data_IF_534222403923
#
_entry.id   IF_534222403923
#
_cell.length_a   1.000
_cell.length_b   1.000
_cell.length_c   1.000
_cell.angle_alpha   90.00
_cell.angle_beta   90.00
_cell.angle_gamma   90.00
#
_symmetry.space_group_name_H-M   'P 1'
#
loop_
_entity.id
_entity.type
_entity.pdbx_description
1 polymer ?
#
# COMPACT_ATOMS: atom_id res chain seq x y z
N UNK A 1 -7.76 7.04 -18.79
CA UNK A 1 -7.12 7.58 -17.70
C UNK A 1 -7.90 6.98 -16.03
N UNK A 2 -7.16 6.45 -15.25
CA UNK A 2 -7.84 5.88 -13.62
C UNK A 2 -8.03 7.09 -12.80
N UNK A 3 -9.21 6.59 -12.59
CA UNK A 3 -9.81 7.54 -11.28
C UNK A 3 -9.03 7.03 -9.87
N UNK A 4 -7.90 8.63 -9.61
CA UNK A 4 -7.14 7.59 -8.30
C UNK A 4 -7.89 7.67 -7.04
N UNK A 5 -8.86 8.72 -7.50
CA UNK A 5 -9.13 9.05 -5.68
C UNK A 5 -10.62 7.51 -5.80
N UNK A 6 -11.24 7.46 -6.41
CA UNK A 6 -12.23 6.19 -6.64
C UNK A 6 -10.96 5.10 -5.85
N UNK A 7 -10.34 5.37 -6.20
CA UNK A 7 -9.50 3.54 -6.18
C UNK A 7 -8.62 3.58 -5.02
N UNK A 8 -8.26 5.14 -3.92
CA UNK A 8 -7.86 5.29 -2.91
C UNK A 8 -8.67 5.37 -1.82
N UNK A 9 -10.13 5.99 -2.36
CA UNK A 9 -11.25 5.02 -1.24
C UNK A 9 -11.76 4.03 -1.31
N UNK A 10 -11.25 3.43 -2.00
CA UNK A 10 -11.41 1.57 -2.11
C UNK A 10 -10.27 1.32 -1.39
N UNK A 11 -9.08 1.45 -0.88
CA UNK A 11 -8.32 1.51 -0.63
C UNK A 11 -8.10 1.46 1.03
N UNK A 12 -8.96 2.89 1.36
CA UNK A 12 -9.13 3.37 2.58
C UNK A 12 -10.25 2.61 3.38
N UNK A 13 -10.86 2.02 2.65
CA UNK A 13 -12.37 1.11 3.00
C UNK A 13 -11.98 -0.48 3.21
N UNK A 14 -11.13 -0.72 2.29
CA UNK A 14 -10.20 -1.88 2.75
C UNK A 14 -9.53 -2.21 4.13
N UNK A 15 -8.85 -0.56 4.30
CA UNK A 15 -8.18 -0.46 5.55
C UNK A 15 -9.10 -0.63 6.77
N UNK A 16 -10.08 0.38 6.86
CA UNK A 16 -11.26 0.22 7.63
C UNK A 16 -11.53 -1.60 7.89
N UNK A 17 -11.72 -2.40 6.78
CA UNK A 17 -11.89 -3.30 7.36
C UNK A 17 -10.72 -4.31 7.59
N UNK A 18 -10.03 -4.21 7.95
CA UNK A 18 -8.62 -4.55 8.31
C UNK A 18 -8.71 -4.41 9.69
N UNK A 19 -8.73 -3.18 10.40
CA UNK A 19 -8.64 -2.55 11.36
C UNK A 19 -10.32 -3.22 12.31
N UNK A 20 -11.23 -3.39 11.46
CA UNK A 20 -12.33 -3.84 12.05
C UNK A 20 -12.24 -5.22 12.31
N UNK A 21 -11.29 -6.21 11.84
CA UNK A 21 -10.71 -7.39 11.85
C UNK A 21 -10.24 -7.42 12.65
N UNK A 22 -9.11 -6.70 13.59
CA UNK A 22 -8.47 -6.90 14.30
C UNK A 22 -7.26 -6.49 14.17
N UNK A 23 -6.95 -6.37 12.97
CA UNK A 23 -5.73 -6.11 12.12
C UNK A 23 -5.12 -4.57 11.80
N UNK A 24 -4.20 -3.91 11.83
CA UNK A 24 -3.34 -2.84 11.31
C UNK A 24 -4.32 -1.97 9.93
N UNK A 25 -4.43 -0.68 10.53
CA UNK A 25 -5.19 -0.04 9.66
C UNK A 25 -5.14 0.09 7.82
N UNK A 26 -4.52 -0.88 7.14
CA UNK A 26 -3.82 -0.73 5.76
C UNK A 26 -4.72 -1.75 4.89
N UNK A 27 -4.83 -1.16 3.92
CA UNK A 27 -5.63 -2.15 2.74
C UNK A 27 -5.08 -1.34 1.13
N UNK A 28 -5.14 -2.21 0.29
CA UNK A 28 -4.65 -2.58 -0.94
C UNK A 28 -5.02 -2.83 -2.15
N UNK A 29 -5.21 -2.66 -3.42
CA UNK A 29 -5.59 -3.14 -4.09
C UNK A 29 -4.86 -2.72 -5.88
N UNK A 30 -5.10 -4.02 -6.65
CA UNK A 30 -4.47 -4.11 -8.16
C UNK A 30 -5.25 -3.71 -9.16
N UNK A 31 -4.89 -3.04 -9.84
CA UNK A 31 -6.10 -2.29 -11.05
C UNK A 31 -5.17 -2.54 -12.01
N UNK A 32 -5.42 -3.15 -13.62
CA UNK A 32 -4.96 -2.78 -14.49
C UNK A 32 -5.35 -2.09 -15.41
N UNK A 33 -4.58 -2.20 -16.96
CA UNK A 33 -4.66 -0.59 -17.75
C UNK A 33 -6.15 -0.61 -18.00
N UNK A 34 -6.88 -1.31 -17.66
CA UNK A 34 -8.33 -0.48 -18.20
C UNK A 34 -9.13 -0.47 -17.20
N UNK A 35 -9.03 -0.22 -15.82
CA UNK A 35 -9.67 0.13 -14.58
C UNK A 35 -10.26 -1.01 -13.97
N UNK A 36 -10.11 -2.30 -14.20
CA UNK A 36 -10.50 -3.25 -13.12
C UNK A 36 -9.74 -3.96 -12.23
N UNK A 37 -10.56 -3.94 -11.38
CA UNK A 37 -9.85 -4.60 -9.90
C UNK A 37 -9.33 -6.02 -10.33
N UNK A 38 -8.57 -6.26 -9.92
CA UNK A 38 -7.49 -7.63 -10.49
C UNK A 38 -7.29 -8.12 -9.07
N UNK A 39 -7.16 -7.79 -7.66
CA UNK A 39 -7.20 -8.30 -6.61
C UNK A 39 -7.28 -7.15 -5.68
N UNK A 40 -7.88 -7.26 -4.27
CA UNK A 40 -8.01 -6.55 -3.09
C UNK A 40 -6.90 -7.05 -1.65
N UNK A 41 -6.52 -6.23 -0.90
CA UNK A 41 -6.04 -7.32 0.02
C UNK A 41 -6.14 -6.32 1.21
N UNK A 42 -5.87 -6.96 2.39
CA UNK A 42 -5.87 -6.15 3.64
C UNK A 42 -4.73 -6.63 4.48
N UNK A 43 -4.55 -5.79 5.53
CA UNK A 43 -3.24 -6.47 6.46
C UNK A 43 -3.89 -7.71 7.12
N UNK A 44 -2.87 -8.57 7.85
CA UNK A 44 -3.52 -9.94 8.97
C UNK A 44 -2.26 -9.66 9.56
N UNK A 45 -1.20 -9.26 9.91
CA UNK A 45 -0.57 -9.44 10.75
C UNK A 45 -0.65 -9.78 11.88
N UNK A 46 -1.84 -8.98 12.68
CA UNK A 46 -1.77 -9.83 13.88
C UNK A 46 -2.99 -11.45 13.82
N UNK A 47 -4.46 -11.21 12.44
CA UNK A 47 -4.56 -12.36 12.26
C UNK A 47 -4.25 -13.67 11.80
N UNK A 48 -3.10 -13.27 11.26
CA UNK A 48 -1.87 -14.37 10.59
C UNK A 48 -1.16 -14.97 11.25
N UNK A 49 -0.86 -13.83 12.25
CA UNK A 49 0.40 -14.14 13.31
C UNK A 49 1.88 -14.00 12.49
N UNK A 50 1.47 -13.13 11.27
CA UNK A 50 2.73 -12.87 10.29
C UNK A 50 3.32 -11.62 10.60
N UNK A 51 4.54 -11.03 11.02
CA UNK A 51 4.71 -9.59 11.01
C UNK A 51 5.05 -8.92 9.35
N UNK A 52 5.08 -10.17 8.39
CA UNK A 52 5.14 -9.86 6.94
C UNK A 52 3.84 -9.61 5.99
N UNK A 53 2.86 -9.85 6.56
CA UNK A 53 1.57 -9.90 6.24
C UNK A 53 0.95 -8.26 5.81
N UNK A 54 1.82 -7.43 5.91
CA UNK A 54 0.90 -5.46 4.85
C UNK A 54 0.09 -6.02 4.42
N UNK A 55 -0.87 -5.04 3.70
CA UNK A 55 -1.71 -5.52 2.82
C UNK A 55 -1.29 -5.29 1.52
N UNK A 56 0.03 -4.54 1.57
CA UNK A 56 0.80 -4.76 0.18
C UNK A 56 1.66 -6.39 -0.36
N UNK A 57 1.73 -6.69 0.81
CA UNK A 57 2.82 -7.64 0.75
C UNK A 57 1.42 -8.74 0.35
N UNK A 58 0.88 -8.99 0.96
CA UNK A 58 -0.71 -9.89 0.39
C UNK A 58 -0.74 -9.83 -0.94
N UNK A 59 -0.95 -8.46 -1.44
CA UNK A 59 -1.51 -8.10 -2.88
C UNK A 59 -0.72 -8.70 -3.83
N UNK A 60 1.11 -8.68 -3.59
CA UNK A 60 1.81 -8.81 -4.32
C UNK A 60 2.05 -10.35 -4.56
N UNK A 61 1.85 -10.87 -3.42
CA UNK A 61 1.39 -12.96 -3.03
C UNK A 61 0.96 -13.17 -4.15
N UNK A 62 -1.01 -12.67 -3.60
CA UNK A 62 -1.59 -12.74 -5.11
C UNK A 62 -1.16 -12.86 -6.41
N UNK A 63 -1.29 -11.60 -6.99
CA UNK A 63 -0.67 -10.97 -8.02
C UNK A 63 0.51 -11.65 -8.68
N UNK A 64 1.44 -11.66 -8.32
CA UNK A 64 2.51 -12.32 -8.84
C UNK A 64 2.49 -13.81 -8.68
N UNK A 65 1.53 -14.46 -8.13
CA UNK A 65 1.33 -16.18 -8.43
C UNK A 65 0.33 -16.14 -9.70
N UNK A 66 -0.88 -15.18 -9.76
CA UNK A 66 -1.38 -15.23 -11.04
C UNK A 66 -0.91 -14.82 -12.20
N UNK A 67 -0.36 -13.18 -12.43
CA UNK A 67 0.20 -13.07 -13.61
C UNK A 67 1.45 -12.84 -13.89
N UNK A 68 2.01 -12.43 -14.90
CA UNK A 68 3.46 -12.21 -14.96
C UNK A 68 4.04 -11.21 -15.41
N UNK A 69 5.48 -10.63 -15.43
CA UNK A 69 5.47 -9.23 -14.90
C UNK A 69 5.41 -8.33 -16.26
N UNK A 70 5.16 -9.18 -17.44
CA UNK A 70 4.68 -8.22 -18.50
C UNK A 70 3.05 -7.32 -17.88
N UNK A 71 2.49 -8.35 -17.65
CA UNK A 71 0.84 -7.80 -17.03
C UNK A 71 1.11 -7.11 -16.17
N UNK A 72 1.65 -7.65 -15.15
CA UNK A 72 2.27 -6.17 -13.73
C UNK A 72 2.67 -5.23 -13.96
N UNK A 73 3.71 -5.02 -15.08
CA UNK A 73 4.00 -3.66 -15.43
C UNK A 73 3.47 -2.47 -15.52
N UNK A 74 1.89 -2.85 -16.30
CA UNK A 74 0.97 -2.08 -16.87
C UNK A 74 0.18 -2.11 -15.80
N UNK A 75 0.09 -2.29 -14.58
CA UNK A 75 -0.94 -2.07 -13.28
C UNK A 75 -0.55 -1.46 -12.65
N UNK A 76 -1.55 -0.85 -11.69
CA UNK A 76 -1.16 -0.35 -10.70
C UNK A 76 -1.81 -0.25 -8.96
N UNK A 77 -0.76 -1.04 -8.30
CA UNK A 77 -1.10 -0.69 -6.86
C UNK A 77 -1.37 0.48 -6.00
N UNK A 78 -2.76 0.16 -5.98
CA UNK A 78 -3.12 1.42 -5.06
C UNK A 78 -3.16 0.90 -3.84
N UNK A 79 -3.23 1.99 -2.69
CA UNK A 79 -3.04 1.72 -1.16
C UNK A 79 -3.15 2.87 -0.18
N UNK A 80 -3.80 2.30 0.76
CA UNK A 80 -4.16 3.64 1.98
C UNK A 80 -3.24 4.40 2.49
N UNK A 81 -2.02 3.97 2.52
CA UNK A 81 -0.60 4.38 2.83
C UNK A 81 0.11 3.97 2.23
N UNK A 82 1.54 5.02 2.55
CA UNK A 82 2.86 5.15 1.38
C UNK A 82 3.49 3.80 1.81
N UNK A 83 3.60 2.79 0.95
CA UNK A 83 4.30 1.54 1.11
C UNK A 83 5.38 1.67 2.18
N UNK A 84 5.85 0.81 2.78
CA UNK A 84 6.79 0.99 3.60
C UNK A 84 8.17 0.08 3.16
N UNK A 85 9.59 0.53 3.53
CA UNK A 85 10.60 -0.36 2.69
C UNK A 85 10.03 -1.97 2.28
N UNK A 86 9.71 -2.66 3.27
CA UNK A 86 9.70 -4.00 2.64
C UNK A 86 8.49 -3.88 1.39
N UNK A 87 7.24 -3.58 1.72
CA UNK A 87 6.33 -3.33 0.74
C UNK A 87 6.98 -2.67 -0.73
N UNK A 88 8.01 -1.61 -0.28
CA UNK A 88 8.54 -1.13 -1.58
C UNK A 88 9.62 -2.09 -2.26
N UNK A 89 9.65 -3.23 -1.79
CA UNK A 89 10.85 -3.70 -1.80
C UNK A 89 10.29 -5.24 -3.37
N UNK A 90 9.27 -5.66 -2.60
CA UNK A 90 7.92 -6.17 -3.35
C UNK A 90 7.19 -5.89 -4.11
N UNK A 91 7.40 -4.69 -4.41
CA UNK A 91 6.25 -4.21 -5.37
C UNK A 91 7.49 -4.08 -6.37
N UNK A 92 8.87 -3.78 -6.02
CA UNK A 92 9.58 -3.60 -7.10
C UNK A 92 10.44 -4.71 -8.27
N UNK A 93 10.34 -6.50 -7.18
CA UNK A 93 10.44 -7.41 -7.43
C UNK A 93 9.27 -8.24 -7.97
N UNK A 94 8.30 -7.32 -7.87
CA UNK A 94 6.44 -8.38 -8.83
C UNK A 94 6.77 -7.50 -9.99
N UNK A 95 7.39 -6.66 -9.92
CA UNK A 95 7.54 -5.65 -11.79
C UNK A 95 6.16 -4.69 -11.94
N UNK A 96 5.47 -4.41 -10.93
CA UNK A 96 4.44 -3.36 -10.74
C UNK A 96 5.42 -1.90 -11.00
N UNK A 97 4.71 -1.26 -11.77
CA UNK A 97 5.58 -0.03 -12.39
C UNK A 97 4.53 0.90 -12.16
N UNK A 98 3.80 1.47 -11.40
CA UNK A 98 3.13 2.89 -11.12
C UNK A 98 2.28 1.84 -9.45
N UNK A 99 2.62 3.11 -8.49
CA UNK A 99 2.16 3.30 -6.93
C UNK A 99 1.58 4.06 -6.67
N UNK A 100 0.05 4.48 -6.19
CA UNK A 100 -0.30 5.26 -5.82
C UNK A 100 -0.89 5.29 -4.36
N UNK A 101 -0.47 6.73 -3.43
CA UNK A 101 -1.00 6.10 -1.94
C UNK A 101 -1.76 7.33 -1.77
N UNK A 102 -2.56 6.85 -0.52
CA UNK A 102 -3.54 8.06 -0.14
C UNK A 102 -2.42 8.99 0.77
N UNK A 103 -2.50 8.20 2.57
CA UNK A 103 -1.58 8.36 3.54
C UNK A 103 -0.30 8.76 3.22
N UNK A 104 0.61 9.53 3.24
CA UNK A 104 2.15 9.77 2.98
C UNK A 104 3.15 8.73 4.63
N UNK A 105 3.65 8.67 4.11
CA UNK A 105 5.02 7.70 5.94
C UNK A 105 4.89 8.55 6.67
N UNK A 106 5.62 10.02 6.17
CA UNK A 106 5.66 11.07 7.27
C UNK A 106 4.28 11.47 8.12
N UNK A 107 3.14 11.52 7.50
CA UNK A 107 2.02 11.59 8.39
C UNK A 107 1.49 10.64 9.29
N UNK A 108 2.03 9.50 8.83
CA UNK A 108 1.65 8.38 9.77
C UNK A 108 2.63 8.79 10.68
N UNK A 109 3.80 8.71 10.79
CA UNK A 109 4.55 8.75 11.27
C UNK A 109 4.66 9.67 12.71
N UNK A 110 4.03 10.65 12.23
CA UNK A 110 3.82 11.74 13.18
C UNK A 110 2.80 11.53 14.14
N UNK A 111 1.38 10.35 13.89
CA UNK A 111 0.83 9.73 14.46
C UNK A 111 1.13 8.81 15.56
N UNK A 112 2.45 7.91 14.93
CA UNK A 112 2.65 6.89 15.75
C UNK A 112 4.13 7.03 16.57
N UNK A 113 4.58 8.41 16.01
CA UNK A 113 5.62 8.88 16.77
C UNK A 113 7.11 8.28 16.11
N UNK A 114 7.84 9.70 15.91
CA UNK A 114 9.10 9.10 15.10
C UNK A 114 9.74 8.15 15.61
N UNK A 115 9.70 8.78 16.97
CA UNK A 115 11.23 7.71 17.95
C UNK A 115 10.36 6.25 18.11
N UNK A 116 9.25 5.76 17.59
CA UNK A 116 8.51 4.44 17.74
C UNK A 116 9.42 3.37 17.00
N UNK A 117 9.64 2.25 18.44
CA UNK A 117 9.83 0.98 16.94
C UNK A 117 9.16 1.02 16.16
N UNK A 118 8.29 1.01 15.93
CA UNK A 118 6.87 1.30 14.82
C UNK A 118 7.21 1.68 13.72
N UNK A 119 8.40 2.71 13.58
CA UNK A 119 8.63 3.35 12.27
C UNK A 119 9.67 3.40 11.91
N UNK A 120 9.93 3.06 10.28
CA UNK A 120 10.67 2.78 9.70
C UNK A 120 11.28 3.78 8.99
N UNK A 121 11.87 4.91 8.88
CA UNK A 121 11.79 6.11 8.12
C UNK A 121 12.39 6.25 6.52
N UNK A 122 12.06 5.60 5.96
CA UNK A 122 12.45 5.62 4.55
C UNK A 122 11.24 5.52 3.30
N UNK A 123 11.53 6.49 2.39
CA UNK A 123 10.99 6.73 1.48
C UNK A 123 10.92 5.55 0.33
N UNK A 124 9.41 5.45 -0.10
CA UNK A 124 9.08 4.54 -0.79
C UNK A 124 10.14 4.90 -2.28
N UNK A 125 9.99 6.41 -2.46
CA UNK A 125 10.46 7.05 -4.07
C UNK A 125 12.47 6.81 -3.78
N UNK A 126 12.68 6.88 -2.86
CA UNK A 126 13.78 6.76 -2.17
C UNK A 126 14.65 4.96 -2.65
N UNK A 127 13.58 4.21 -2.18
CA UNK A 127 14.21 2.92 -2.91
C UNK A 127 13.91 2.39 -4.15
N UNK A 128 12.79 2.99 -4.80
CA UNK A 128 12.37 2.96 -5.91
C UNK A 128 13.59 3.59 -7.13
N UNK A 129 13.94 4.58 -6.53
CA UNK A 129 15.38 5.65 -7.23
C UNK A 129 16.56 4.38 -7.40
N UNK A 130 16.96 3.57 -6.49
CA UNK A 130 17.94 2.73 -6.31
C UNK A 130 18.14 2.10 -7.27
N UNK A 131 16.75 1.35 -8.56
CA UNK A 131 16.78 0.51 -8.85
C UNK A 131 16.96 1.08 -10.31
N UNK A 132 17.06 -0.28 -11.20
CA UNK A 132 17.25 0.04 -12.54
C UNK A 132 15.77 0.39 -13.63
N UNK A 133 14.88 0.04 -12.54
CA UNK A 133 13.06 0.28 -13.29
C UNK A 133 12.49 1.28 -12.79
N UNK A 134 11.72 1.79 -13.89
CA UNK A 134 11.09 3.00 -13.57
C UNK A 134 10.07 2.54 -12.98
N UNK A 135 9.45 3.27 -11.58
CA UNK A 135 8.38 3.16 -10.64
C UNK A 135 7.86 4.48 -10.60
N UNK A 136 6.42 4.79 -11.38
CA UNK A 136 5.66 5.98 -10.97
C UNK A 136 5.27 6.12 -9.79
N UNK A 137 5.38 6.96 -9.13
CA UNK A 137 5.11 7.11 -7.44
C UNK A 137 3.55 8.30 -7.44
N UNK A 138 2.36 8.05 -7.34
CA UNK A 138 1.64 9.59 -7.29
C UNK A 138 1.03 9.28 -5.59
N UNK A 139 1.26 10.47 -4.83
CA UNK A 139 0.67 10.93 -3.64
C UNK A 139 1.14 11.82 -2.94
N UNK A 140 0.68 12.53 -1.62
CA UNK A 140 -0.66 11.53 -0.99
C UNK A 140 -1.66 11.90 -1.84
N UNK A 141 -2.73 11.20 -1.78
CA UNK A 141 -4.30 11.50 -2.43
C UNK A 141 -5.07 10.85 -1.70
N UNK A 142 -6.32 12.72 -1.18
CA UNK A 142 -6.73 11.85 0.15
C UNK A 142 -6.53 11.93 1.33
N UNK A 143 -5.54 12.60 1.53
CA UNK A 143 -4.78 12.56 2.66
C UNK A 143 -5.33 12.39 3.97
N UNK A 144 -6.32 13.50 3.91
CA UNK A 144 -6.65 13.49 5.40
C UNK A 144 -8.51 12.53 5.47
N UNK A 145 -8.61 12.15 4.23
CA UNK A 145 -9.54 10.54 3.92
C UNK A 145 -8.88 9.44 4.86
N UNK A 146 -7.49 9.22 4.30
CA UNK A 146 -6.77 8.56 4.75
C UNK A 146 -6.74 8.42 5.80
N UNK A 147 -6.35 9.72 6.33
CA UNK A 147 -5.88 9.99 7.47
C UNK A 147 -6.84 9.31 9.04
N UNK A 148 -8.12 9.21 8.91
CA UNK A 148 -8.91 9.29 9.59
C UNK A 148 -9.18 7.86 9.95
N UNK A 149 -8.71 6.68 8.91
CA UNK A 149 -8.63 5.24 9.63
C UNK A 149 -7.59 4.91 10.19
N UNK A 150 -7.14 6.06 11.01
CA UNK A 150 -5.49 6.17 11.85
C UNK A 150 -6.04 6.01 13.11
N UNK A 151 -6.79 6.92 13.55
CA UNK A 151 -7.61 7.84 14.51
C UNK A 151 -7.63 6.36 15.98
N UNK A 152 -6.79 6.67 16.53
CA UNK A 152 -7.05 5.82 18.25
C UNK A 152 -6.55 4.60 18.17
N UNK A 153 -5.59 4.06 16.52
CA UNK A 153 -5.31 2.84 16.59
C UNK A 153 -3.60 3.05 17.31
N UNK A 154 -3.04 3.96 16.80
CA UNK A 154 -1.63 3.81 17.52
C UNK A 154 -1.63 4.56 18.95
N UNK A 155 -1.32 3.57 20.18
CA UNK A 155 -1.23 4.09 21.47
C UNK A 155 0.00 4.20 21.71
#
# INVERSE_FOLDING_TARGET
MLDEKKYIRKAIEIAQKARDNGNHPFGALLVDENGQIMFEAENSVVTGNDITNHAEINLVRKSAASYDGDFLAKCTLYTSTEPCPMCSGAIFWANIRRVVYGLSAEKLYEIVGIDSEEVLNLSCREIFDKGQKKIEVVGPILENEALIVQHNFWK
#
